data_IF_401413779594
#
_entry.id   IF_401413779594
#
_cell.length_a   1.000
_cell.length_b   1.000
_cell.length_c   1.000
_cell.angle_alpha   90.00
_cell.angle_beta   90.00
_cell.angle_gamma   90.00
#
_symmetry.space_group_name_H-M   'P 1'
#
loop_
_entity.id
_entity.type
_entity.pdbx_description
1 polymer ?
#
# COMPACT_ATOMS: atom_id res chain seq x y z
N UNK A 1 -25.25 47.76 -68.49
CA UNK A 1 -23.84 47.24 -67.82
C UNK A 1 -23.69 47.23 -66.56
N UNK A 2 -23.75 46.08 -65.51
CA UNK A 2 -23.65 46.51 -64.40
C UNK A 2 -22.44 45.66 -63.89
N UNK A 3 -22.05 46.10 -62.59
CA UNK A 3 -20.94 45.87 -61.98
C UNK A 3 -21.53 45.32 -60.57
N UNK A 4 -21.28 43.96 -60.08
CA UNK A 4 -21.65 43.44 -59.07
C UNK A 4 -20.00 43.52 -58.06
N UNK A 5 -19.97 44.62 -56.86
CA UNK A 5 -18.51 44.60 -56.42
C UNK A 5 -18.78 43.19 -54.94
N UNK A 6 -18.09 42.41 -55.42
CA UNK A 6 -18.21 41.46 -53.85
C UNK A 6 -17.22 42.11 -52.32
N UNK A 7 -17.85 42.48 -51.36
CA UNK A 7 -17.10 42.78 -50.53
C UNK A 7 -17.00 41.38 -49.60
N UNK A 8 -15.29 41.68 -49.61
CA UNK A 8 -14.87 40.29 -48.71
C UNK A 8 -14.92 40.41 -46.91
N UNK A 9 -15.83 40.43 -46.18
CA UNK A 9 -15.61 40.62 -45.19
C UNK A 9 -14.67 39.48 -44.27
N UNK A 10 -13.68 40.05 -43.88
CA UNK A 10 -12.75 39.56 -42.93
C UNK A 10 -13.03 39.05 -41.40
N UNK A 11 -13.78 38.06 -41.19
CA UNK A 11 -13.82 37.46 -39.21
C UNK A 11 -12.45 37.35 -38.93
N UNK A 12 -12.22 38.51 -38.00
CA UNK A 12 -11.03 37.96 -37.04
C UNK A 12 -11.38 37.71 -36.10
N UNK A 13 -11.05 36.10 -36.22
CA UNK A 13 -11.29 34.95 -34.55
C UNK A 13 -10.53 35.68 -33.29
N UNK A 14 -11.30 36.20 -32.68
CA UNK A 14 -11.09 36.65 -31.23
C UNK A 14 -10.68 35.52 -30.42
N UNK A 15 -9.59 34.93 -30.54
CA UNK A 15 -9.32 33.28 -29.69
C UNK A 15 -8.82 33.74 -28.13
N UNK A 16 -10.17 33.97 -27.10
CA UNK A 16 -10.03 34.15 -26.30
C UNK A 16 -9.31 32.72 -25.44
N UNK A 17 -8.22 32.83 -24.73
CA UNK A 17 -7.15 32.10 -24.01
C UNK A 17 -7.84 32.01 -22.72
N UNK A 18 -8.96 31.12 -22.44
CA UNK A 18 -9.49 30.56 -20.66
C UNK A 18 -8.82 29.63 -20.40
N UNK A 19 -7.42 29.79 -19.62
CA UNK A 19 -7.05 29.18 -18.94
C UNK A 19 -8.05 28.65 -18.04
N UNK A 20 -8.58 27.00 -17.94
CA UNK A 20 -9.15 26.54 -17.02
C UNK A 20 -8.14 26.44 -15.76
N UNK A 21 -9.28 26.08 -14.44
CA UNK A 21 -8.49 25.96 -13.44
C UNK A 21 -7.75 24.53 -13.19
N UNK A 22 -6.08 24.79 -12.61
CA UNK A 22 -5.66 23.72 -12.22
C UNK A 22 -6.21 22.63 -11.65
N UNK A 23 -6.43 21.08 -12.09
CA UNK A 23 -7.15 20.54 -11.39
C UNK A 23 -6.37 20.15 -9.50
N UNK A 24 -7.09 19.78 -8.53
CA UNK A 24 -6.68 19.38 -7.76
C UNK A 24 -5.28 18.43 -7.94
N UNK A 25 -3.91 18.59 -7.18
CA UNK A 25 -2.90 17.66 -7.39
C UNK A 25 -1.93 18.21 -8.73
N UNK A 26 -2.71 18.74 -9.63
CA UNK A 26 -2.50 19.69 -10.20
C UNK A 26 -1.31 20.55 -10.64
N UNK A 27 -0.30 20.97 -11.44
CA UNK A 27 0.37 22.57 -11.05
C UNK A 27 -0.12 23.47 -11.58
N UNK A 28 0.60 24.45 -10.56
CA UNK A 28 -0.60 25.73 -10.61
C UNK A 28 0.33 26.80 -10.69
N UNK A 29 2.13 26.60 -10.88
CA UNK A 29 3.47 27.55 -11.00
C UNK A 29 4.51 26.89 -10.93
N UNK A 30 5.45 27.91 -11.33
CA UNK A 30 6.73 27.40 -11.16
C UNK A 30 7.68 28.19 -12.17
N UNK A 31 9.01 28.65 -12.17
CA UNK A 31 10.09 29.00 -12.88
C UNK A 31 9.31 28.43 -14.22
N UNK A 32 9.07 28.92 -15.16
CA UNK A 32 8.73 28.60 -16.90
C UNK A 32 6.93 28.14 -16.73
N UNK A 33 6.77 27.94 -15.67
CA UNK A 33 5.55 27.57 -16.19
C UNK A 33 4.08 28.40 -17.34
N UNK A 34 4.16 28.08 -18.06
CA UNK A 34 2.76 28.80 -19.05
C UNK A 34 1.42 28.46 -18.73
N UNK A 35 1.04 27.20 -17.64
CA UNK A 35 -0.46 26.72 -17.67
C UNK A 35 -1.16 27.77 -16.90
N UNK A 36 -1.94 26.61 -15.88
CA UNK A 36 -3.49 27.59 -15.11
C UNK A 36 -2.37 27.81 -13.99
N UNK A 37 -2.57 28.82 -13.29
CA UNK A 37 -2.32 29.22 -12.21
C UNK A 37 -3.63 29.45 -10.69
N UNK A 38 -4.58 29.54 -11.29
CA UNK A 38 -5.17 29.10 -10.23
C UNK A 38 -6.31 27.59 -10.08
N UNK A 39 -6.35 27.29 -8.76
CA UNK A 39 -6.75 25.81 -8.37
C UNK A 39 -8.33 25.63 -8.84
N UNK A 40 -8.63 24.23 -8.72
CA UNK A 40 -10.06 24.08 -8.56
C UNK A 40 -10.42 24.58 -7.15
N UNK A 41 -12.16 25.36 -6.97
CA UNK A 41 -12.43 24.86 -5.82
C UNK A 41 -12.50 24.15 -4.57
N UNK A 42 -11.89 24.30 -3.49
CA UNK A 42 -11.45 23.59 -2.01
C UNK A 42 -10.05 23.44 -2.21
N UNK A 43 -9.25 23.67 -3.05
CA UNK A 43 -7.76 23.54 -3.15
C UNK A 43 -7.06 25.05 -3.29
N UNK A 44 -5.40 24.88 -2.67
CA UNK A 44 -5.08 26.72 -2.88
C UNK A 44 -3.24 25.63 -3.48
N UNK A 45 -2.54 26.56 -4.74
CA UNK A 45 -1.70 26.71 -5.19
C UNK A 45 -0.57 26.83 -4.15
N UNK A 46 0.07 25.65 -3.70
CA UNK A 46 1.41 25.81 -2.74
C UNK A 46 2.51 25.64 -3.95
N UNK A 47 3.25 26.55 -3.15
CA UNK A 47 4.39 26.12 -3.72
C UNK A 47 5.59 24.90 -3.04
N UNK A 48 6.15 24.05 -3.77
CA UNK A 48 6.52 23.00 -3.48
C UNK A 48 8.38 23.31 -3.51
N UNK A 49 8.53 23.87 -5.26
CA UNK A 49 10.02 24.48 -5.26
C UNK A 49 9.80 25.33 -6.21
N UNK A 50 10.89 26.09 -6.27
CA UNK A 50 11.04 27.55 -7.67
C UNK A 50 10.38 26.80 -8.80
N UNK A 51 10.58 25.59 -9.00
CA UNK A 51 10.18 25.17 -10.62
C UNK A 51 8.46 24.28 -10.50
N UNK A 52 8.05 24.32 -9.50
CA UNK A 52 7.07 24.13 -9.35
C UNK A 52 5.95 24.09 -8.18
N UNK A 53 4.58 24.96 -8.75
CA UNK A 53 3.70 25.15 -7.09
C UNK A 53 2.36 23.88 -7.67
N UNK A 54 1.86 23.26 -6.83
CA UNK A 54 0.84 22.29 -7.00
C UNK A 54 -0.38 22.79 -5.89
N UNK A 55 -1.91 22.33 -6.48
CA UNK A 55 -3.19 22.43 -6.20
C UNK A 55 -3.20 21.36 -4.98
N UNK A 56 -3.09 22.08 -3.43
CA UNK A 56 -2.97 20.94 -2.81
C UNK A 56 -4.59 21.50 -1.80
N UNK A 57 -5.07 20.05 -1.33
CA UNK A 57 -6.71 20.77 -0.72
C UNK A 57 -6.19 21.46 0.18
N UNK A 58 -7.59 22.91 0.32
CA UNK A 58 -6.95 23.72 1.96
C UNK A 58 -7.44 22.85 2.88
N UNK A 59 -6.80 22.95 4.05
CA UNK A 59 -7.37 22.66 5.11
C UNK A 59 -7.84 24.26 6.03
N UNK A 60 -8.01 25.22 5.34
CA UNK A 60 -9.51 25.89 6.22
C UNK A 60 -10.11 26.85 5.02
N UNK A 61 -11.69 26.97 5.31
CA UNK A 61 -12.76 27.35 5.00
C UNK A 61 -13.30 27.51 6.41
N UNK A 62 -14.08 29.02 6.66
CA UNK A 62 -14.60 29.11 7.49
C UNK A 62 -16.08 29.41 7.31
N UNK A 63 -16.89 29.10 8.01
CA UNK A 63 -19.01 29.25 8.15
C UNK A 63 -19.62 28.54 7.14
N UNK A 64 -20.82 28.70 7.61
CA UNK A 64 -21.20 28.65 8.72
C UNK A 64 -23.06 27.35 8.39
N UNK A 65 -24.16 26.75 9.04
CA UNK A 65 -24.44 27.16 10.52
C UNK A 65 -25.47 26.24 10.92
N UNK A 66 -25.48 25.88 12.31
CA UNK A 66 -26.61 25.35 13.18
C UNK A 66 -26.93 23.62 12.61
N UNK A 67 -27.68 22.96 13.97
CA UNK A 67 -28.25 23.16 14.88
C UNK A 67 -28.47 21.89 16.16
N UNK A 68 -28.50 22.10 16.83
CA UNK A 68 -28.24 21.47 18.42
C UNK A 68 -28.89 20.10 18.36
N UNK A 69 -28.67 19.06 18.79
CA UNK A 69 -29.53 18.43 20.10
C UNK A 69 -28.20 17.23 20.18
N UNK A 70 -28.21 16.66 21.74
CA UNK A 70 -27.67 15.40 22.30
C UNK A 70 -28.04 14.22 22.01
N UNK A 71 -27.51 13.63 22.42
CA UNK A 71 -27.79 12.04 22.53
C UNK A 71 -26.92 10.52 22.91
N UNK A 72 -26.47 10.34 24.07
CA UNK A 72 -25.19 9.46 24.78
C UNK A 72 -25.33 8.07 24.07
N UNK A 73 -24.44 7.32 23.64
CA UNK A 73 -23.93 6.39 23.87
C UNK A 73 -22.92 6.26 23.61
N UNK A 74 -22.20 5.12 24.06
CA UNK A 74 -20.67 4.54 24.01
C UNK A 74 -20.21 3.08 22.92
N UNK A 75 -19.11 2.95 22.92
CA UNK A 75 -18.55 2.90 21.91
C UNK A 75 -18.69 2.64 20.62
N UNK A 76 -18.87 3.07 19.41
CA UNK A 76 -19.25 2.75 18.06
C UNK A 76 -17.91 1.73 17.58
N UNK A 77 -17.83 0.61 17.09
CA UNK A 77 -17.07 -0.09 16.35
C UNK A 77 -16.10 0.94 15.74
N UNK A 78 -14.59 0.68 15.77
CA UNK A 78 -13.81 1.49 14.78
C UNK A 78 -14.37 1.92 13.68
N UNK A 79 -13.90 3.42 13.07
CA UNK A 79 -13.87 4.41 11.62
C UNK A 79 -13.90 2.62 10.07
N UNK A 80 -14.75 3.02 9.75
CA UNK A 80 -14.74 2.44 8.60
C UNK A 80 -13.99 3.30 7.62
N UNK A 81 -12.78 2.75 7.60
CA UNK A 81 -11.92 3.29 6.90
C UNK A 81 -11.67 3.09 4.97
N UNK A 82 -12.34 4.60 4.57
CA UNK A 82 -12.83 4.56 3.52
C UNK A 82 -11.14 4.38 2.50
N UNK A 83 -11.17 3.75 1.53
CA UNK A 83 -9.64 3.86 0.99
C UNK A 83 -8.44 3.30 1.48
N UNK A 84 -8.87 2.12 2.29
CA UNK A 84 -7.32 1.56 2.78
C UNK A 84 -7.46 -0.07 1.30
N UNK A 85 -5.73 0.04 1.28
CA UNK A 85 -5.30 -1.30 0.92
C UNK A 85 -4.49 -1.92 1.99
N UNK A 86 -4.50 -3.48 1.69
CA UNK A 86 -4.82 -4.35 2.68
C UNK A 86 -3.00 -5.36 2.40
N UNK A 87 -2.32 -5.40 3.16
CA UNK A 87 -0.95 -5.82 2.18
C UNK A 87 -0.73 -7.05 4.05
N UNK A 88 -0.98 -8.39 3.52
CA UNK A 88 -0.46 -9.71 4.36
C UNK A 88 0.83 -10.21 3.68
N UNK A 89 2.07 -10.28 4.32
CA UNK A 89 3.36 -10.22 3.59
C UNK A 89 4.03 -11.66 4.56
N UNK A 90 4.48 -12.39 4.17
CA UNK A 90 4.84 -13.50 4.52
C UNK A 90 6.39 -13.98 4.08
N UNK A 91 7.29 -14.87 4.54
CA UNK A 91 8.62 -15.29 4.31
C UNK A 91 9.67 -15.54 5.15
N UNK A 92 10.80 -14.91 4.70
CA UNK A 92 11.90 -15.02 5.71
C UNK A 92 12.96 -13.77 6.18
N UNK A 93 14.22 -13.86 6.86
CA UNK A 93 14.46 -12.54 6.86
C UNK A 93 14.87 -11.37 6.28
N UNK A 94 14.62 -11.51 4.73
CA UNK A 94 14.68 -10.66 4.16
C UNK A 94 13.26 -9.65 4.13
N UNK A 95 11.77 -10.27 4.39
CA UNK A 95 10.94 -9.44 4.76
C UNK A 95 10.42 -8.81 6.37
N UNK A 96 11.33 -9.67 7.20
CA UNK A 96 10.41 -9.68 8.62
C UNK A 96 10.83 -7.90 8.85
N UNK A 97 9.69 -7.82 9.41
CA UNK A 97 9.85 -6.58 10.88
C UNK A 97 9.46 -7.09 12.03
N UNK A 98 8.75 -8.15 12.69
CA UNK A 98 8.75 -8.53 13.93
C UNK A 98 7.01 -8.68 14.17
N UNK A 99 6.56 -8.34 13.16
CA UNK A 99 4.74 -8.38 13.56
C UNK A 99 4.17 -9.17 14.34
N UNK A 100 3.61 -8.71 15.72
CA UNK A 100 2.34 -9.74 16.14
C UNK A 100 0.98 -9.73 16.40
N UNK A 101 0.26 -10.67 16.30
CA UNK A 101 -0.68 -10.33 15.61
C UNK A 101 -1.52 -10.14 17.17
N UNK A 102 -0.92 -10.47 18.10
CA UNK A 102 -1.83 -9.79 19.55
C UNK A 102 -1.09 -8.39 19.88
N UNK A 103 -0.26 -7.67 19.29
CA UNK A 103 0.17 -6.14 19.34
C UNK A 103 -0.60 -5.36 18.50
N UNK A 104 -0.37 -4.08 18.87
CA UNK A 104 -0.83 -3.11 17.88
C UNK A 104 -1.35 -3.36 16.33
N UNK A 105 -2.20 -3.20 15.93
CA UNK A 105 -2.74 -3.50 14.78
C UNK A 105 -2.18 -2.17 13.94
N UNK A 106 -1.58 -2.96 12.19
CA UNK A 106 -1.48 -1.09 11.46
C UNK A 106 -3.31 -0.63 11.25
N UNK A 107 -2.80 0.89 11.52
CA UNK A 107 -3.66 1.92 11.24
C UNK A 107 -3.09 3.31 10.43
N UNK A 108 -4.40 4.07 10.30
CA UNK A 108 -3.84 5.22 9.93
C UNK A 108 -2.71 5.77 11.08
N UNK A 109 -1.58 6.72 10.17
CA UNK A 109 -0.61 6.97 10.91
C UNK A 109 0.27 5.96 11.47
N UNK A 110 0.17 4.70 11.43
CA UNK A 110 0.97 3.59 12.02
C UNK A 110 0.79 2.46 11.05
N UNK A 111 1.23 2.72 9.22
CA UNK A 111 0.77 1.65 8.66
C UNK A 111 1.49 -0.06 9.23
N UNK A 112 2.16 0.32 10.12
CA UNK A 112 2.94 -1.33 9.95
C UNK A 112 2.19 -2.16 11.58
N UNK A 113 1.62 -1.10 12.62
CA UNK A 113 1.11 -1.58 13.65
C UNK A 113 2.26 -1.70 14.77
N UNK A 114 2.94 -2.89 14.87
CA UNK A 114 3.63 -3.72 15.43
C UNK A 114 4.78 -4.24 14.68
N UNK A 115 6.13 -4.62 15.65
CA UNK A 115 6.71 -3.71 16.69
C UNK A 115 6.76 -2.02 16.29
N UNK A 116 7.54 -1.05 17.08
CA UNK A 116 7.90 0.25 16.94
C UNK A 116 8.95 0.09 15.69
N UNK A 117 8.13 0.82 14.45
CA UNK A 117 9.09 1.08 13.25
C UNK A 117 10.59 1.38 13.43
N UNK A 118 11.11 0.69 12.50
CA UNK A 118 10.81 -0.45 11.97
C UNK A 118 11.21 -1.49 11.95
N UNK A 119 11.03 -2.18 13.63
CA UNK A 119 10.83 -3.38 13.87
C UNK A 119 12.48 -4.29 14.05
N UNK A 120 12.49 -5.62 13.74
CA UNK A 120 13.82 -6.08 13.88
C UNK A 120 14.06 -6.78 12.58
N UNK A 121 14.41 -5.71 11.53
CA UNK A 121 14.43 -6.03 10.37
C UNK A 121 16.60 -7.16 10.59
N UNK A 122 16.38 -7.46 9.64
CA UNK A 122 18.02 -8.61 8.79
C UNK A 122 19.12 -7.00 8.42
N UNK A 123 18.41 -5.55 8.14
CA UNK A 123 18.99 -4.54 7.32
C UNK A 123 19.92 -3.65 8.42
N UNK A 124 19.03 -4.13 10.06
CA UNK A 124 19.57 -3.15 11.03
C UNK A 124 18.64 -1.85 10.73
N UNK A 125 17.99 -1.71 10.24
CA UNK A 125 17.25 -0.28 9.41
C UNK A 125 15.83 -0.53 8.76
N UNK A 126 15.41 0.26 8.14
CA UNK A 126 14.27 -0.09 7.03
C UNK A 126 14.44 -1.42 6.18
N UNK A 127 13.26 -2.28 5.73
CA UNK A 127 13.27 -3.22 4.64
C UNK A 127 12.53 -3.07 3.88
N UNK A 128 12.70 -3.66 2.67
CA UNK A 128 11.68 -3.21 1.32
C UNK A 128 10.12 -2.94 1.91
N UNK A 129 9.70 -4.11 2.70
CA UNK A 129 8.07 -3.49 2.94
C UNK A 129 7.95 -2.28 4.29
N UNK A 130 8.99 -1.69 4.62
CA UNK A 130 8.62 -0.59 5.41
C UNK A 130 8.52 0.60 4.29
N UNK A 131 10.09 0.31 2.94
CA UNK A 131 10.01 1.43 2.00
C UNK A 131 8.40 1.16 1.31
N UNK A 132 7.99 -0.17 0.89
CA UNK A 132 7.24 0.08 0.33
C UNK A 132 5.96 0.60 0.76
N UNK A 133 5.67 0.33 2.07
CA UNK A 133 4.41 0.60 3.44
C UNK A 133 4.09 2.41 3.11
N UNK A 134 5.50 2.55 3.71
CA UNK A 134 5.17 4.20 4.10
C UNK A 134 6.28 5.39 3.27
N UNK A 135 6.88 5.11 2.42
CA UNK A 135 7.74 5.67 1.20
C UNK A 135 7.79 5.55 -0.21
N UNK A 136 7.22 4.81 -0.80
CA UNK A 136 7.15 4.88 -2.03
C UNK A 136 5.49 4.14 -2.37
N UNK A 137 4.52 4.39 -1.37
CA UNK A 137 3.37 4.02 -1.20
C UNK A 137 2.43 5.27 -2.20
N UNK A 138 1.46 4.82 -2.63
CA UNK A 138 0.37 5.77 -3.62
C UNK A 138 -1.12 5.71 -2.91
N UNK A 139 -1.32 5.01 -1.76
CA UNK A 139 -2.25 5.21 -1.35
C UNK A 139 -1.90 4.51 0.11
N UNK A 140 -2.96 4.64 1.26
CA UNK A 140 -2.82 4.22 1.90
C UNK A 140 -3.25 2.78 1.64
N UNK A 141 -1.57 1.92 2.64
CA UNK A 141 -1.73 0.58 2.74
C UNK A 141 -1.48 0.42 4.21
N UNK A 142 -1.90 -0.95 4.79
CA UNK A 142 -1.86 -1.38 6.03
C UNK A 142 -1.49 -2.61 5.90
N UNK A 143 -0.29 -3.45 6.59
CA UNK A 143 0.55 -3.93 6.23
C UNK A 143 0.83 -4.80 7.51
N UNK A 144 0.41 -6.19 7.43
CA UNK A 144 0.27 -7.06 8.18
C UNK A 144 1.83 -8.32 8.10
N UNK A 145 3.16 -8.21 8.94
CA UNK A 145 3.94 -8.59 8.34
C UNK A 145 4.07 -10.07 8.89
N UNK A 146 3.73 -11.39 8.64
CA UNK A 146 3.81 -12.26 9.28
C UNK A 146 5.43 -13.39 8.91
N UNK A 147 6.03 -12.54 7.90
CA UNK A 147 7.49 -13.43 7.69
C UNK A 147 8.47 -13.00 8.72
N UNK A 148 9.22 -14.25 9.07
CA UNK A 148 10.31 -14.79 9.96
C UNK A 148 11.58 -15.09 9.69
N UNK A 149 12.58 -14.68 10.72
CA UNK A 149 13.52 -15.36 10.33
C UNK A 149 14.76 -16.21 10.49
N UNK A 150 14.75 -16.72 9.19
CA UNK A 150 14.91 -17.94 9.08
C UNK A 150 14.28 -18.96 8.99
N UNK A 151 13.52 -18.38 8.37
CA UNK A 151 12.49 -19.39 8.04
C UNK A 151 12.22 -20.26 6.74
N UNK A 152 11.73 -21.63 6.81
CA UNK A 152 11.71 -22.21 5.49
C UNK A 152 10.29 -22.07 4.94
N UNK A 153 9.91 -23.14 3.91
CA UNK A 153 8.57 -23.48 3.85
C UNK A 153 7.83 -24.17 4.22
N UNK A 154 8.20 -25.71 4.66
CA UNK A 154 7.54 -26.23 5.45
C UNK A 154 8.97 -27.12 6.50
N UNK A 155 8.38 -26.75 8.05
CA UNK A 155 9.78 -27.50 8.41
C UNK A 155 9.71 -29.01 8.73
N UNK A 156 9.27 -29.50 8.01
CA UNK A 156 8.54 -31.13 8.12
C UNK A 156 9.46 -31.64 6.57
N UNK A 157 9.76 -30.94 5.66
CA UNK A 157 10.62 -30.82 4.79
C UNK A 157 12.13 -30.24 4.35
N UNK A 158 12.28 -29.27 5.25
CA UNK A 158 13.46 -28.56 5.27
C UNK A 158 13.40 -28.18 7.23
N UNK A 159 13.85 -28.71 7.90
CA UNK A 159 14.22 -27.87 9.36
C UNK A 159 14.87 -26.40 9.56
N UNK A 160 14.01 -25.31 10.48
CA UNK A 160 14.63 -24.51 10.41
C UNK A 160 16.10 -24.24 11.72
N UNK A 161 16.81 -23.50 11.75
CA UNK A 161 17.73 -23.49 12.35
C UNK A 161 18.27 -23.54 14.11
N UNK A 162 16.47 -23.66 14.56
CA UNK A 162 15.98 -23.82 15.77
C UNK A 162 14.02 -24.18 15.50
N UNK A 163 13.76 -24.85 16.86
CA UNK A 163 12.31 -25.18 16.24
C UNK A 163 11.72 -24.39 16.49
N UNK A 164 12.29 -23.04 16.98
CA UNK A 164 10.81 -21.97 17.36
C UNK A 164 11.22 -21.12 16.42
N UNK A 165 11.80 -21.16 15.14
CA UNK A 165 11.07 -20.70 13.97
C UNK A 165 10.15 -20.82 13.30
N UNK A 166 9.36 -20.07 13.40
CA UNK A 166 7.77 -20.15 12.29
C UNK A 166 7.94 -20.54 10.86
N UNK A 167 8.14 -21.49 10.07
CA UNK A 167 8.15 -22.18 8.94
C UNK A 167 7.00 -21.19 8.05
N UNK A 168 6.55 -20.95 6.33
CA UNK A 168 5.90 -20.27 5.97
C UNK A 168 4.22 -21.01 6.33
N UNK A 169 4.79 -22.27 6.30
CA UNK A 169 3.13 -23.19 7.17
C UNK A 169 2.76 -22.76 8.19
N UNK A 170 3.20 -22.43 9.06
CA UNK A 170 3.32 -21.84 10.34
C UNK A 170 2.74 -20.34 10.08
N UNK A 171 3.48 -19.66 9.60
CA UNK A 171 2.90 -18.11 9.41
C UNK A 171 1.52 -18.02 8.82
N UNK A 172 1.31 -18.74 7.70
CA UNK A 172 -0.26 -19.16 7.28
C UNK A 172 -0.78 -19.85 7.87
N UNK A 173 -0.48 -20.52 8.92
CA UNK A 173 -1.81 -21.08 9.94
C UNK A 173 -2.05 -20.20 10.69
N UNK A 174 -0.92 -19.06 11.21
CA UNK A 174 -1.50 -18.23 11.94
C UNK A 174 -2.35 -17.02 11.33
N UNK A 175 -2.15 -16.76 10.06
CA UNK A 175 -3.06 -15.67 9.74
C UNK A 175 -4.34 -16.41 9.63
N UNK A 176 -4.31 -17.89 8.67
CA UNK A 176 -5.68 -18.44 9.14
C UNK A 176 -6.79 -18.35 10.67
N UNK A 177 -6.10 -18.89 10.96
CA UNK A 177 -6.69 -18.83 13.09
C UNK A 177 -6.45 -17.39 13.46
N UNK A 178 -5.79 -16.62 13.08
CA UNK A 178 -6.41 -15.30 13.26
C UNK A 178 -7.44 -14.90 12.53
N UNK A 179 -7.98 -15.60 11.42
CA UNK A 179 -8.93 -14.94 10.36
C UNK A 179 -8.91 -13.51 10.20
N UNK A 180 -7.93 -13.27 9.63
CA UNK A 180 -7.30 -11.97 8.95
C UNK A 180 -7.71 -11.06 9.77
N UNK A 181 -7.49 -10.99 11.08
CA UNK A 181 -7.62 -9.72 11.92
C UNK A 181 -8.89 -8.81 11.79
N UNK A 182 -9.12 -7.74 11.13
CA UNK A 182 -9.67 -6.44 11.29
C UNK A 182 -11.20 -6.83 10.58
N UNK A 183 -11.62 -8.40 10.23
CA UNK A 183 -12.83 -9.14 10.13
C UNK A 183 -12.74 -9.10 8.32
N UNK A 184 -13.18 -10.23 8.31
CA UNK A 184 -13.71 -10.85 6.72
C UNK A 184 -14.78 -9.62 6.04
N UNK A 185 -14.29 -9.13 5.11
CA UNK A 185 -15.19 -8.22 4.46
C UNK A 185 -14.90 -6.87 4.64
N UNK A 186 -13.71 -6.08 5.62
CA UNK A 186 -12.99 -5.01 5.52
C UNK A 186 -12.02 -5.14 5.13
N UNK A 187 -11.21 -5.91 4.29
CA UNK A 187 -10.82 -6.44 3.01
C UNK A 187 -11.06 -7.39 2.30
N UNK A 188 -10.52 -7.32 0.93
CA UNK A 188 -11.27 -7.91 -0.29
C UNK A 188 -10.38 -8.06 -1.03
N UNK A 189 -10.75 -8.98 -2.55
CA UNK A 189 -10.03 -9.16 -3.59
C UNK A 189 -9.59 -7.66 -3.90
N UNK A 190 -10.28 -6.69 -4.23
CA UNK A 190 -10.03 -5.47 -5.08
C UNK A 190 -9.27 -4.85 -4.12
N UNK A 191 -8.95 -4.34 -3.27
CA UNK A 191 -7.95 -3.94 -2.10
C UNK A 191 -7.22 -4.69 -1.39
N UNK A 192 -6.77 -6.46 -1.81
CA UNK A 192 -5.69 -6.53 -0.91
C UNK A 192 -4.76 -7.30 -1.77
N UNK A 193 -3.54 -7.11 -0.95
CA UNK A 193 -2.52 -8.52 -1.66
C UNK A 193 -1.63 -9.06 -0.70
N UNK A 194 -1.34 -10.35 -1.44
CA UNK A 194 -0.65 -10.97 -0.32
C UNK A 194 0.68 -11.52 -1.55
N UNK A 195 1.49 -11.67 -0.09
CA UNK A 195 3.19 -11.60 -1.07
C UNK A 195 4.10 -12.64 -0.07
N UNK A 196 4.60 -13.35 -0.77
CA UNK A 196 5.70 -14.93 -0.06
C UNK A 196 7.11 -14.30 -0.63
N UNK A 197 8.06 -14.01 0.03
CA UNK A 197 9.48 -14.39 -0.39
C UNK A 197 10.10 -14.89 0.93
N UNK A 198 10.53 -16.55 0.44
CA UNK A 198 11.03 -17.77 0.93
C UNK A 198 12.21 -18.62 -0.21
N UNK A 199 12.69 -19.32 1.18
CA UNK A 199 13.11 -20.67 -0.22
C UNK A 199 14.92 -20.47 0.42
N UNK A 200 15.44 -19.28 0.52
CA UNK A 200 17.09 -19.30 0.97
C UNK A 200 17.06 -20.29 2.10
N UNK A 201 16.78 -20.49 3.07
CA UNK A 201 16.80 -20.78 4.34
C UNK A 201 16.63 -22.67 3.52
N UNK A 202 15.91 -22.78 2.96
CA UNK A 202 15.49 -24.41 2.66
C UNK A 202 16.52 -24.77 1.34
N UNK A 203 17.29 -23.95 0.50
CA UNK A 203 18.46 -24.22 -0.49
C UNK A 203 19.60 -24.24 1.15
N UNK A 204 19.99 -23.27 1.83
CA UNK A 204 21.20 -23.41 2.80
C UNK A 204 21.07 -24.56 3.77
N UNK A 205 19.46 -24.60 4.65
CA UNK A 205 19.55 -25.71 5.31
C UNK A 205 19.81 -27.30 4.79
N UNK A 206 18.96 -27.47 3.41
CA UNK A 206 19.42 -28.78 2.75
C UNK A 206 20.61 -28.50 2.03
N UNK A 207 21.76 -28.30 2.47
CA UNK A 207 22.57 -27.85 1.00
C UNK A 207 23.70 -29.13 1.09
N UNK A 208 23.55 -29.85 2.38
CA UNK A 208 24.48 -30.96 2.95
C UNK A 208 23.59 -32.12 2.46
N UNK A 209 22.48 -32.42 1.86
CA UNK A 209 22.00 -33.55 1.64
C UNK A 209 21.70 -34.13 0.66
N UNK A 210 21.88 -35.41 0.41
CA UNK A 210 22.18 -36.34 -0.80
C UNK A 210 20.76 -36.77 -1.90
N UNK A 211 20.88 -36.08 -3.09
CA UNK A 211 19.91 -36.58 -3.87
C UNK A 211 19.46 -35.99 -5.29
N UNK A 212 18.60 -36.01 -5.92
CA UNK A 212 18.47 -35.36 -7.24
C UNK A 212 17.49 -33.67 -6.28
N UNK A 213 18.52 -32.46 -6.88
CA UNK A 213 18.38 -31.71 -6.15
C UNK A 213 17.14 -30.69 -6.92
N UNK A 214 16.87 -31.14 -8.44
CA UNK A 214 15.53 -30.35 -9.41
C UNK A 214 14.45 -31.33 -8.69
N UNK A 215 14.44 -32.62 -8.36
CA UNK A 215 12.93 -33.32 -7.51
C UNK A 215 13.07 -32.56 -6.47
N UNK A 216 13.87 -32.10 -5.22
CA UNK A 216 13.77 -31.68 -4.23
C UNK A 216 13.18 -30.03 -4.09
N UNK A 217 13.41 -29.46 -5.07
CA UNK A 217 13.52 -27.87 -5.72
C UNK A 217 11.14 -28.34 -6.16
N UNK A 218 11.28 -29.42 -6.59
CA UNK A 218 9.69 -29.54 -6.80
C UNK A 218 8.94 -29.75 -5.67
N UNK A 219 9.75 -30.27 -5.17
CA UNK A 219 8.89 -30.93 -3.47
C UNK A 219 8.59 -29.46 -3.17
N UNK A 220 9.58 -28.82 -2.92
CA UNK A 220 9.76 -27.43 -1.81
C UNK A 220 8.67 -26.71 -2.57
N UNK A 221 8.61 -26.54 -3.96
CA UNK A 221 7.54 -25.42 -4.56
C UNK A 221 6.11 -25.66 -4.84
N UNK A 222 6.19 -27.20 -4.32
CA UNK A 222 5.10 -27.83 -4.19
C UNK A 222 4.32 -27.30 -3.08
N UNK A 223 4.96 -27.85 -1.98
CA UNK A 223 4.51 -27.35 -1.11
C UNK A 223 4.32 -25.54 -0.70
N UNK A 224 5.11 -24.88 -1.52
CA UNK A 224 5.00 -23.20 -1.43
C UNK A 224 3.25 -23.37 -1.83
N UNK A 225 3.30 -23.23 -3.01
CA UNK A 225 1.68 -23.34 -3.63
C UNK A 225 0.57 -24.00 -3.25
N UNK A 226 0.92 -25.21 -2.21
CA UNK A 226 -0.21 -25.22 -1.58
C UNK A 226 -0.71 -24.42 -0.65
N UNK A 227 0.24 -23.74 -0.07
CA UNK A 227 0.04 -22.64 0.74
C UNK A 227 -0.35 -21.52 0.12
N UNK A 228 -0.27 -21.21 -1.06
CA UNK A 228 -0.41 -19.93 -2.26
C UNK A 228 -2.09 -20.53 -2.59
N UNK A 229 -2.59 -21.49 -2.44
CA UNK A 229 -4.08 -22.01 -2.88
C UNK A 229 -4.39 -22.45 -1.41
N UNK A 230 -4.40 -22.51 -0.34
CA UNK A 230 -5.27 -21.85 1.10
C UNK A 230 -5.01 -20.67 1.39
N UNK A 231 -4.23 -19.60 0.87
CA UNK A 231 -4.57 -18.66 1.28
C UNK A 231 -5.43 -18.17 -0.04
N UNK A 232 -5.73 -18.23 -1.10
CA UNK A 232 -6.31 -18.05 -2.15
C UNK A 232 -7.86 -18.11 -2.18
N UNK A 233 -8.04 -19.57 -1.20
CA UNK A 233 -9.13 -20.40 -1.06
C UNK A 233 -9.61 -20.22 0.01
N UNK A 234 -8.81 -19.24 0.88
CA UNK A 234 -9.70 -18.56 2.25
C UNK A 234 -10.97 -17.35 1.91
N UNK A 235 -10.92 -16.55 0.82
CA UNK A 235 -11.33 -15.66 0.77
C UNK A 235 -12.86 -15.37 0.43
#
# INVERSE_FOLDING_TARGET
>A
MFKSASYLVVLTNLVILVFAQAPQWGQCGGSGWTGATTCVAGSICTKQNDYYSQCLPSSNQPTSTTTSSGGTSTPKPPVVTANANYWFSFGDSYTQTGFDVTGTPPAIGNPLGNPPYPGWTATGGENWIDYDTKTYNRSLILTYNFAYGGATIDAKLVPPYTPTVLSLTDQVNQFLSWNGGVGKGVWQSGNTLFSIWIGINDIGNSYYQSGDRAAFSDTLLNAEFALVQKLRCWG
#
